data_IF_980404510587
#
_entry.id   IF_980404510587
#
_cell.length_a   1.000
_cell.length_b   1.000
_cell.length_c   1.000
_cell.angle_alpha   90.00
_cell.angle_beta   90.00
_cell.angle_gamma   90.00
#
_symmetry.space_group_name_H-M   'P 1'
#
loop_
_entity.id
_entity.type
_entity.pdbx_description
1 polymer ?
#
# COMPACT_ATOMS: atom_id res chain seq x y z
N UNK A 1 -42.14 -34.31 -45.34
CA UNK A 1 -42.82 -33.14 -44.93
C UNK A 1 -41.65 -32.28 -44.76
N UNK A 2 -42.05 -31.22 -44.78
CA UNK A 2 -42.47 -29.98 -44.61
C UNK A 2 -41.74 -29.54 -43.18
N UNK A 3 -40.74 -28.23 -43.52
CA UNK A 3 -40.50 -27.18 -44.19
C UNK A 3 -40.01 -25.72 -43.36
N UNK A 4 -39.17 -24.92 -44.26
CA UNK A 4 -38.99 -23.43 -44.05
C UNK A 4 -38.78 -22.96 -42.68
N UNK A 5 -37.66 -22.24 -42.89
CA UNK A 5 -36.92 -21.17 -43.01
C UNK A 5 -37.27 -20.23 -41.66
N UNK A 6 -35.84 -19.37 -41.08
CA UNK A 6 -35.51 -18.13 -40.85
C UNK A 6 -36.19 -17.79 -40.22
N UNK A 7 -35.81 -16.42 -38.78
CA UNK A 7 -35.94 -15.27 -38.54
C UNK A 7 -37.30 -15.23 -37.58
N UNK A 8 -36.77 -14.85 -36.28
CA UNK A 8 -37.65 -13.81 -35.84
C UNK A 8 -36.55 -13.83 -34.08
N UNK A 9 -35.96 -12.30 -34.14
CA UNK A 9 -36.14 -12.03 -32.68
C UNK A 9 -36.87 -10.96 -32.20
N UNK A 10 -37.40 -10.65 -31.08
CA UNK A 10 -38.33 -9.70 -30.51
C UNK A 10 -39.16 -10.29 -29.27
N UNK A 11 -39.60 -9.83 -28.97
CA UNK A 11 -41.61 -9.77 -27.74
C UNK A 11 -41.22 -10.67 -26.64
N UNK A 12 -40.11 -9.91 -25.34
CA UNK A 12 -41.29 -9.94 -24.34
C UNK A 12 -40.90 -8.93 -23.19
N UNK A 13 -41.19 -7.75 -23.70
CA UNK A 13 -41.66 -6.73 -23.47
C UNK A 13 -42.87 -5.78 -23.58
N UNK A 14 -44.53 -6.05 -23.33
CA UNK A 14 -45.04 -5.36 -23.28
C UNK A 14 -45.92 -5.38 -22.05
N UNK A 15 -46.97 -4.54 -21.37
CA UNK A 15 -47.42 -4.23 -20.59
C UNK A 15 -46.32 -3.18 -19.53
N UNK A 16 -46.63 -1.76 -19.58
CA UNK A 16 -47.75 -1.31 -19.14
C UNK A 16 -48.95 -1.63 -18.17
N UNK A 17 -48.73 -0.24 -17.31
CA UNK A 17 -48.43 0.90 -17.24
C UNK A 17 -48.68 1.53 -15.46
N UNK A 18 -48.91 2.68 -14.81
CA UNK A 18 -48.75 3.75 -15.38
C UNK A 18 -48.79 4.73 -14.21
N UNK A 19 -48.27 6.20 -14.01
CA UNK A 19 -47.97 7.42 -14.11
C UNK A 19 -47.45 8.21 -12.83
N UNK A 20 -46.97 9.02 -13.19
CA UNK A 20 -46.60 10.32 -12.67
C UNK A 20 -45.21 11.26 -13.34
N UNK A 21 -44.65 12.17 -13.12
CA UNK A 21 -43.97 12.95 -14.15
C UNK A 21 -43.74 14.25 -13.58
N UNK A 22 -42.72 15.12 -13.64
CA UNK A 22 -42.26 16.11 -14.01
C UNK A 22 -40.34 16.52 -13.61
N UNK A 23 -40.04 17.06 -15.25
CA UNK A 23 -39.14 17.77 -15.57
C UNK A 23 -37.46 17.68 -14.11
N UNK A 24 -36.17 17.99 -14.78
CA UNK A 24 -35.80 18.04 -15.90
C UNK A 24 -34.01 18.17 -16.14
N UNK A 25 -33.79 18.43 -17.24
CA UNK A 25 -32.83 17.89 -18.14
C UNK A 25 -31.66 17.83 -17.56
N UNK A 26 -30.48 16.93 -17.95
CA UNK A 26 -29.44 17.24 -18.19
C UNK A 26 -28.81 16.55 -19.15
N UNK A 27 -28.73 16.52 -19.97
CA UNK A 27 -28.15 15.58 -21.87
C UNK A 27 -26.99 15.13 -21.32
N UNK A 28 -26.74 14.71 -20.09
CA UNK A 28 -25.64 13.52 -20.64
C UNK A 28 -25.99 12.50 -21.79
N UNK A 29 -25.62 12.48 -23.03
CA UNK A 29 -25.69 11.24 -23.74
C UNK A 29 -24.84 10.43 -22.99
N UNK A 30 -25.29 9.15 -22.90
CA UNK A 30 -24.92 7.79 -22.22
C UNK A 30 -23.83 7.53 -23.41
N UNK A 31 -22.30 7.30 -22.92
CA UNK A 31 -20.91 7.28 -23.81
C UNK A 31 -21.14 6.05 -23.01
N UNK A 32 -21.35 4.92 -23.33
CA UNK A 32 -20.98 3.89 -22.09
C UNK A 32 -19.84 2.93 -22.43
N UNK A 33 -19.22 3.07 -23.66
CA UNK A 33 -17.98 2.54 -23.33
C UNK A 33 -17.31 3.67 -22.90
N UNK A 34 -17.01 4.72 -23.23
CA UNK A 34 -16.46 5.96 -22.43
C UNK A 34 -16.60 5.57 -21.18
N UNK A 35 -17.59 5.53 -20.50
CA UNK A 35 -17.67 5.49 -18.81
C UNK A 35 -16.78 3.78 -18.52
N UNK A 36 -17.58 2.70 -19.12
CA UNK A 36 -16.34 1.14 -18.95
C UNK A 36 -14.89 1.65 -19.05
N UNK A 37 -14.57 2.49 -20.30
CA UNK A 37 -13.19 2.95 -19.90
C UNK A 37 -12.76 3.45 -18.82
N UNK A 38 -13.78 4.61 -18.53
CA UNK A 38 -13.60 5.79 -17.36
C UNK A 38 -12.97 4.60 -15.70
N UNK A 39 -13.88 3.52 -15.90
CA UNK A 39 -14.07 2.64 -15.16
C UNK A 39 -13.11 1.42 -14.63
N UNK A 40 -11.86 1.15 -15.93
CA UNK A 40 -11.09 0.51 -16.10
C UNK A 40 -11.57 -0.84 -16.63
N UNK A 41 -13.22 -1.24 -16.80
CA UNK A 41 -13.80 -2.34 -17.02
C UNK A 41 -13.40 -2.93 -18.27
N UNK A 42 -12.72 -3.78 -18.49
CA UNK A 42 -11.93 -4.41 -19.46
C UNK A 42 -13.08 -5.56 -20.05
N UNK A 43 -13.99 -5.99 -19.46
CA UNK A 43 -14.41 -7.04 -19.53
C UNK A 43 -16.39 -6.13 -20.34
N UNK A 44 -16.72 -5.34 -20.12
CA UNK A 44 -17.89 -4.43 -20.04
C UNK A 44 -17.37 -3.32 -21.59
N UNK A 45 -16.01 -2.85 -21.48
CA UNK A 45 -15.38 -2.82 -23.11
C UNK A 45 -16.03 -3.46 -23.98
N UNK A 46 -15.39 -4.79 -23.79
CA UNK A 46 -15.18 -6.03 -24.73
C UNK A 46 -17.02 -6.02 -25.20
N UNK A 47 -17.39 -6.51 -24.16
CA UNK A 47 -19.11 -6.48 -24.30
C UNK A 47 -19.65 -5.43 -25.39
N UNK A 48 -19.11 -4.14 -25.04
CA UNK A 48 -20.04 -3.30 -25.81
C UNK A 48 -19.50 -3.22 -27.23
N UNK A 49 -18.01 -3.21 -27.59
CA UNK A 49 -17.08 -3.28 -28.53
C UNK A 49 -17.88 -4.86 -29.60
N UNK A 50 -18.28 -5.61 -29.02
CA UNK A 50 -19.05 -6.59 -29.60
C UNK A 50 -20.54 -6.37 -30.23
N UNK A 51 -21.10 -5.94 -29.23
CA UNK A 51 -22.30 -5.63 -29.43
C UNK A 51 -22.13 -4.48 -30.63
N UNK A 52 -21.93 -2.96 -30.31
CA UNK A 52 -21.41 -2.41 -31.29
C UNK A 52 -20.05 -1.65 -31.29
N UNK A 53 -19.46 -2.09 -33.28
CA UNK A 53 -18.32 -1.37 -33.42
C UNK A 53 -17.75 0.07 -33.44
N UNK A 54 -19.07 1.16 -33.92
CA UNK A 54 -18.97 2.07 -34.25
C UNK A 54 -18.88 3.03 -32.64
N UNK A 55 -19.00 2.35 -31.72
CA UNK A 55 -18.08 3.02 -30.30
C UNK A 55 -16.90 3.07 -30.19
N UNK A 56 -16.12 2.41 -30.99
CA UNK A 56 -14.55 2.52 -30.76
C UNK A 56 -14.03 3.89 -31.37
N UNK A 57 -14.65 4.67 -32.30
CA UNK A 57 -14.29 6.26 -32.25
C UNK A 57 -15.62 7.16 -32.54
N UNK A 58 -16.36 6.70 -31.54
CA UNK A 58 -17.36 7.90 -31.25
C UNK A 58 -15.99 9.00 -30.35
N UNK A 59 -16.51 10.18 -30.41
CA UNK A 59 -16.05 10.86 -30.09
C UNK A 59 -17.09 11.70 -28.30
N UNK A 60 -16.68 11.35 -27.41
CA UNK A 60 -17.67 12.62 -26.18
C UNK A 60 -17.76 14.11 -26.56
N UNK A 61 -18.30 14.88 -25.88
CA UNK A 61 -18.17 16.16 -25.60
C UNK A 61 -17.39 16.82 -25.53
N UNK A 62 -15.81 16.49 -25.42
CA UNK A 62 -14.76 17.14 -25.36
C UNK A 62 -13.80 16.50 -26.73
N UNK A 63 -14.29 15.43 -27.57
CA UNK A 63 -13.56 15.05 -28.24
C UNK A 63 -12.98 13.59 -28.22
N UNK A 64 -12.71 12.84 -26.80
CA UNK A 64 -12.11 11.97 -26.51
C UNK A 64 -12.61 10.96 -27.44
N UNK A 65 -12.01 10.43 -28.40
CA UNK A 65 -12.27 8.97 -28.16
C UNK A 65 -12.06 7.85 -27.01
N UNK A 66 -12.63 5.97 -26.73
CA UNK A 66 -12.52 5.85 -26.05
C UNK A 66 -10.76 5.23 -25.84
N UNK A 67 -10.17 5.00 -27.26
CA UNK A 67 -8.58 5.54 -27.06
C UNK A 67 -8.06 6.29 -26.17
N UNK A 68 -8.32 7.50 -26.11
CA UNK A 68 -7.72 8.69 -25.46
C UNK A 68 -7.87 8.77 -24.35
N UNK A 69 -8.87 7.99 -24.06
CA UNK A 69 -9.38 7.99 -22.21
C UNK A 69 -8.75 6.83 -21.78
N UNK A 70 -8.57 5.91 -22.64
CA UNK A 70 -7.36 4.38 -22.10
C UNK A 70 -5.81 4.93 -22.06
N UNK A 71 -5.73 5.84 -22.92
CA UNK A 71 -4.24 6.41 -22.76
C UNK A 71 -4.12 7.34 -21.76
N UNK A 72 -4.82 8.36 -21.10
CA UNK A 72 -4.76 9.05 -20.51
C UNK A 72 -4.95 8.48 -18.97
N UNK A 73 -5.74 7.85 -19.07
CA UNK A 73 -5.66 6.95 -17.63
C UNK A 73 -4.76 5.52 -17.58
N UNK A 74 -4.14 5.38 -18.44
CA UNK A 74 -2.75 4.64 -17.95
C UNK A 74 -3.85 3.23 -18.29
N UNK A 75 -4.55 2.70 -18.92
CA UNK A 75 -5.55 1.29 -18.99
C UNK A 75 -4.69 0.78 -20.25
N UNK A 76 -3.60 -0.07 -19.91
CA UNK A 76 -2.51 -0.72 -21.20
C UNK A 76 -2.98 -1.63 -21.53
N UNK A 77 -3.94 -2.34 -20.83
CA UNK A 77 -5.15 -3.52 -21.28
C UNK A 77 -6.21 -3.63 -22.30
N UNK A 78 -7.15 -1.90 -21.49
CA UNK A 78 -8.03 -1.54 -22.49
C UNK A 78 -7.82 -0.68 -23.83
N UNK A 79 -6.11 -0.50 -24.05
CA UNK A 79 -5.81 0.43 -25.25
C UNK A 79 -5.37 -0.65 -26.04
N UNK A 80 -4.69 -1.70 -25.92
CA UNK A 80 -4.85 -3.00 -26.54
C UNK A 80 -5.50 -3.42 -27.32
N UNK A 81 -7.36 -3.64 -25.99
CA UNK A 81 -8.23 -4.20 -27.26
C UNK A 81 -8.45 -3.33 -27.85
N UNK A 82 -8.95 -1.85 -27.43
CA UNK A 82 -8.73 -0.78 -28.97
C UNK A 82 -8.59 -1.12 -29.66
N UNK A 83 -7.02 -1.10 -30.08
CA UNK A 83 -6.54 -1.36 -30.71
C UNK A 83 -6.68 -2.26 -31.69
N UNK A 84 -6.28 -3.38 -30.90
CA UNK A 84 -6.93 -4.78 -31.75
C UNK A 84 -8.08 -5.12 -32.52
N UNK A 85 -9.32 -4.22 -31.72
CA UNK A 85 -10.12 -4.62 -31.92
C UNK A 85 -11.06 -3.30 -33.81
N UNK A 86 -9.80 -2.37 -33.70
CA UNK A 86 -9.95 -1.63 -34.93
C UNK A 86 -10.10 -0.14 -34.26
N UNK A 87 -9.50 0.45 -33.32
CA UNK A 87 -9.48 2.12 -33.25
C UNK A 87 -8.94 2.80 -33.96
N UNK A 88 -9.24 4.05 -34.30
CA UNK A 88 -8.49 4.98 -34.89
C UNK A 88 -7.22 5.27 -33.88
N UNK A 89 -5.99 5.12 -34.40
CA UNK A 89 -4.69 5.51 -33.82
C UNK A 89 -4.61 6.84 -33.49
N UNK A 90 -4.71 7.70 -34.48
CA UNK A 90 -4.46 8.95 -34.91
C UNK A 90 -5.46 10.02 -34.92
N UNK A 91 -6.71 9.84 -34.45
CA UNK A 91 -7.78 10.76 -34.18
C UNK A 91 -7.26 11.83 -33.19
N UNK A 92 -7.73 13.32 -33.16
CA UNK A 92 -7.50 14.21 -32.45
C UNK A 92 -8.85 14.56 -31.42
N UNK A 93 -8.72 14.48 -30.49
CA UNK A 93 -9.75 15.66 -29.25
C UNK A 93 -9.76 17.23 -29.85
N UNK A 94 -10.78 17.53 -28.92
CA UNK A 94 -10.67 19.09 -29.32
C UNK A 94 -9.88 20.53 -28.68
N UNK A 95 -8.59 19.51 -28.60
CA UNK A 95 -7.20 20.09 -27.82
C UNK A 95 -6.00 19.85 -29.10
N UNK A 96 -6.56 19.35 -30.20
CA UNK A 96 -5.90 18.79 -30.90
C UNK A 96 -4.83 17.38 -30.35
N UNK A 97 -4.88 16.64 -29.31
CA UNK A 97 -4.43 15.93 -28.31
C UNK A 97 -4.62 14.33 -29.42
N UNK A 98 -3.29 13.94 -29.53
CA UNK A 98 -3.89 12.25 -30.24
C UNK A 98 -3.55 11.11 -29.16
N UNK A 99 -4.19 9.89 -29.06
CA UNK A 99 -3.83 9.45 -27.82
C UNK A 99 -2.46 9.47 -27.27
N UNK A 100 -1.58 9.35 -28.39
CA UNK A 100 0.11 9.19 -28.49
C UNK A 100 0.34 10.48 -27.53
N UNK A 101 0.07 11.61 -27.68
CA UNK A 101 0.66 13.04 -27.16
C UNK A 101 -0.36 12.91 -25.60
N UNK A 102 -1.76 12.16 -25.53
CA UNK A 102 -2.09 12.16 -24.22
C UNK A 102 -1.40 11.02 -23.48
N UNK A 103 -0.72 9.74 -24.34
CA UNK A 103 0.30 8.68 -23.29
C UNK A 103 1.58 9.43 -22.82
N UNK A 104 1.88 10.57 -23.66
CA UNK A 104 3.26 10.95 -23.51
C UNK A 104 3.46 12.25 -22.87
N UNK A 105 2.51 12.54 -22.56
CA UNK A 105 1.91 14.19 -21.42
C UNK A 105 1.83 13.69 -20.32
N UNK A 106 1.67 12.40 -19.96
CA UNK A 106 0.94 11.80 -18.70
C UNK A 106 2.52 10.90 -18.11
N UNK A 107 3.29 10.65 -19.19
CA UNK A 107 4.78 9.81 -19.26
C UNK A 107 4.32 8.20 -19.16
N UNK A 108 3.37 7.88 -20.30
CA UNK A 108 2.39 6.34 -19.89
C UNK A 108 3.45 5.56 -21.20
N UNK A 109 5.13 5.58 -20.84
CA UNK A 109 5.87 4.72 -21.28
C UNK A 109 5.27 3.47 -22.35
N UNK A 110 4.98 2.53 -21.77
CA UNK A 110 4.28 1.90 -22.19
C UNK A 110 3.26 1.31 -23.13
N UNK A 111 2.18 2.62 -22.92
CA UNK A 111 1.08 3.03 -23.53
C UNK A 111 1.91 2.74 -24.93
N UNK A 112 2.48 4.49 -24.86
CA UNK A 112 3.29 5.29 -25.63
C UNK A 112 4.13 4.71 -26.84
N UNK A 113 5.29 3.41 -26.26
CA UNK A 113 5.53 2.21 -27.40
C UNK A 113 4.64 1.77 -28.07
N UNK A 114 3.42 1.46 -27.29
CA UNK A 114 2.23 0.22 -28.09
C UNK A 114 1.45 1.17 -29.15
N UNK A 115 1.13 2.36 -28.89
CA UNK A 115 0.35 3.39 -30.09
C UNK A 115 1.78 3.66 -30.92
N UNK A 116 3.29 4.23 -30.68
CA UNK A 116 3.89 4.17 -32.01
C UNK A 116 4.15 2.90 -32.79
N UNK A 117 4.23 1.58 -32.09
CA UNK A 117 4.12 0.84 -32.65
C UNK A 117 3.01 0.03 -33.72
N UNK A 118 1.65 0.67 -33.29
CA UNK A 118 0.30 0.64 -34.26
C UNK A 118 0.49 1.84 -35.16
N UNK A 119 1.28 2.11 -35.30
CA UNK A 119 1.60 3.54 -36.50
C UNK A 119 0.79 4.62 -36.06
N UNK A 120 1.07 4.98 -34.60
CA UNK A 120 0.43 6.13 -34.35
C UNK A 120 1.51 7.26 -34.86
N UNK A 121 1.22 8.63 -35.72
CA UNK A 121 1.79 9.39 -35.80
C UNK A 121 2.34 10.20 -34.83
N UNK A 122 3.73 10.23 -35.11
CA UNK A 122 4.43 11.12 -33.65
C UNK A 122 4.61 12.34 -34.40
N UNK A 123 4.51 13.22 -35.76
CA UNK A 123 4.81 14.42 -35.97
C UNK A 123 3.57 15.63 -36.04
N UNK A 124 2.01 14.73 -35.39
CA UNK A 124 0.87 15.20 -35.59
C UNK A 124 1.11 16.56 -34.23
N UNK A 125 0.51 17.54 -34.36
CA UNK A 125 0.82 19.06 -33.34
C UNK A 125 -0.56 19.02 -32.43
N UNK A 126 -0.74 19.12 -31.30
CA UNK A 126 -1.59 19.81 -30.46
C UNK A 126 -2.30 21.09 -30.88
N UNK A 127 -2.90 21.92 -30.29
CA UNK A 127 -3.25 23.21 -30.45
C UNK A 127 -2.44 24.13 -29.73
N UNK A 128 -1.79 23.37 -29.01
CA UNK A 128 -0.37 24.74 -28.75
C UNK A 128 1.08 24.30 -29.78
N UNK A 129 0.52 23.95 -30.78
CA UNK A 129 2.26 23.72 -31.48
C UNK A 129 3.61 22.34 -31.04
N UNK A 130 2.58 21.79 -30.36
CA UNK A 130 3.57 20.60 -30.03
C UNK A 130 2.83 19.04 -29.99
N UNK A 131 4.26 18.59 -30.15
CA UNK A 131 4.69 16.81 -30.61
C UNK A 131 4.36 16.25 -29.49
N UNK A 132 4.36 15.02 -29.32
CA UNK A 132 4.32 13.93 -28.36
C UNK A 132 5.83 13.64 -28.25
N UNK A 133 6.94 13.74 -28.73
CA UNK A 133 8.74 14.49 -28.96
C UNK A 133 8.82 15.82 -27.85
N UNK A 134 7.95 16.40 -27.98
CA UNK A 134 7.91 18.07 -26.98
C UNK A 134 7.76 17.92 -25.68
N UNK A 135 6.52 17.05 -25.35
CA UNK A 135 6.40 16.38 -24.23
C UNK A 135 7.37 15.40 -23.46
N UNK A 136 7.86 14.55 -24.87
CA UNK A 136 8.77 13.34 -23.97
C UNK A 136 10.53 14.01 -23.49
N UNK A 137 10.54 14.93 -24.20
CA UNK A 137 12.00 15.89 -24.05
C UNK A 137 11.78 16.83 -22.80
N UNK A 138 10.69 17.66 -22.94
CA UNK A 138 10.20 18.48 -21.73
C UNK A 138 10.02 17.69 -19.80
N UNK A 139 9.65 16.15 -20.39
CA UNK A 139 9.91 15.25 -19.17
C UNK A 139 10.64 14.35 -18.65
N UNK A 140 11.64 14.95 -19.56
CA UNK A 140 12.97 13.86 -19.50
C UNK A 140 13.05 12.82 -20.22
N UNK A 141 11.88 12.24 -20.65
CA UNK A 141 11.60 10.50 -21.14
C UNK A 141 12.78 10.47 -22.04
N UNK A 142 14.16 9.81 -21.42
CA UNK A 142 15.05 9.14 -22.59
C UNK A 142 14.53 8.28 -23.46
N UNK A 143 13.31 7.35 -23.13
CA UNK A 143 12.85 6.22 -24.02
C UNK A 143 12.33 6.80 -24.55
N UNK A 144 10.74 7.57 -24.21
CA UNK A 144 9.87 7.84 -25.37
C UNK A 144 10.67 8.99 -26.38
N UNK A 145 11.72 9.47 -26.00
CA UNK A 145 12.40 10.51 -26.86
C UNK A 145 13.21 9.66 -28.33
N UNK A 146 13.76 8.26 -27.68
CA UNK A 146 14.48 7.16 -28.21
C UNK A 146 13.39 7.01 -29.66
N UNK A 147 12.33 6.39 -29.06
CA UNK A 147 11.46 5.77 -29.69
C UNK A 147 11.01 6.75 -30.83
N UNK A 148 10.70 8.00 -30.57
CA UNK A 148 9.96 8.86 -31.64
C UNK A 148 11.01 8.69 -32.29
N UNK A 149 12.08 9.13 -32.11
CA UNK A 149 13.34 9.56 -32.87
C UNK A 149 14.17 8.42 -33.75
N UNK A 150 13.77 7.40 -33.54
CA UNK A 150 14.32 5.94 -34.44
C UNK A 150 13.14 5.66 -35.62
N UNK A 151 14.20 6.15 -36.74
CA UNK A 151 14.17 6.17 -38.16
C UNK A 151 13.91 4.55 -38.42
N UNK A 152 14.03 3.65 -37.87
CA UNK A 152 14.07 2.31 -37.98
C UNK A 152 13.19 1.67 -36.44
N UNK A 153 12.12 2.01 -36.09
CA UNK A 153 11.08 1.66 -34.90
C UNK A 153 10.60 -0.12 -35.25
N UNK A 154 10.74 -0.57 -36.68
CA UNK A 154 10.38 -1.77 -36.99
C UNK A 154 11.00 -3.14 -35.60
N UNK A 155 12.64 -2.62 -35.14
CA UNK A 155 13.22 -3.44 -34.24
C UNK A 155 12.67 -2.85 -32.94
N UNK A 156 11.83 -1.71 -32.51
CA UNK A 156 11.50 -1.67 -31.41
C UNK A 156 10.38 -2.54 -31.00
N UNK A 157 9.45 -2.72 -32.23
CA UNK A 157 7.93 -2.37 -31.99
C UNK A 157 7.36 -4.18 -32.91
N UNK A 158 8.39 -4.72 -33.75
CA UNK A 158 8.44 -6.31 -34.05
C UNK A 158 9.22 -7.05 -33.74
N UNK A 159 9.95 -7.08 -31.87
CA UNK A 159 10.71 -7.57 -31.04
C UNK A 159 10.07 -9.37 -31.41
N UNK A 160 11.37 -9.88 -32.60
CA UNK A 160 11.16 -11.23 -33.03
C UNK A 160 11.12 -12.20 -31.81
N UNK A 161 9.62 -13.23 -31.90
CA UNK A 161 9.25 -14.26 -30.89
C UNK A 161 10.44 -14.62 -30.08
N UNK A 162 10.42 -13.95 -28.87
CA UNK A 162 11.27 -14.58 -27.98
C UNK A 162 11.31 -16.20 -27.42
N UNK A 163 12.11 -16.77 -27.92
CA UNK A 163 11.73 -17.84 -27.28
C UNK A 163 12.24 -18.18 -25.99
N UNK A 164 11.22 -18.14 -25.17
CA UNK A 164 11.69 -18.46 -23.54
C UNK A 164 11.68 -19.71 -23.24
N UNK A 165 12.91 -20.21 -22.67
CA UNK A 165 13.18 -21.37 -21.80
C UNK A 165 13.00 -21.01 -19.88
N UNK A 166 12.91 -22.43 -19.62
CA UNK A 166 12.37 -22.79 -18.26
C UNK A 166 13.52 -22.98 -17.32
N UNK A 167 14.53 -21.30 -17.76
CA UNK A 167 15.88 -21.40 -16.76
C UNK A 167 15.23 -20.93 -15.15
N UNK A 168 14.31 -20.67 -15.08
CA UNK A 168 13.81 -20.12 -13.17
C UNK A 168 12.79 -20.30 -13.25
N UNK A 169 12.42 -20.17 -11.86
CA UNK A 169 10.87 -20.02 -11.50
C UNK A 169 10.95 -18.68 -10.22
N UNK A 170 9.79 -18.25 -9.82
CA UNK A 170 9.31 -17.29 -8.60
C UNK A 170 8.90 -18.31 -7.71
N UNK A 171 9.12 -17.40 -6.48
CA UNK A 171 8.50 -18.49 -4.86
C UNK A 171 7.11 -17.79 -4.63
N UNK A 172 6.61 -18.13 -3.63
CA UNK A 172 5.08 -18.46 -4.00
C UNK A 172 4.33 -16.98 -2.97
N UNK A 173 4.44 -15.68 -3.37
CA UNK A 173 4.32 -14.40 -2.69
C UNK A 173 2.96 -14.33 -3.39
N UNK A 174 1.82 -14.66 -2.35
CA UNK A 174 0.63 -14.62 -2.52
C UNK A 174 -0.06 -12.85 -1.86
N UNK A 175 0.96 -12.50 -1.24
CA UNK A 175 0.39 -11.26 -0.58
C UNK A 175 1.87 -11.13 0.38
N UNK A 176 2.14 -9.41 0.32
CA UNK A 176 3.32 -9.13 0.97
C UNK A 176 3.13 -8.17 2.06
N UNK A 177 4.07 -7.76 3.03
CA UNK A 177 3.68 -6.93 3.79
C UNK A 177 4.49 -5.84 4.39
N UNK A 178 5.81 -5.66 3.49
CA UNK A 178 7.02 -5.00 3.33
C UNK A 178 6.92 -4.05 2.10
N UNK A 179 7.50 -2.96 2.29
CA UNK A 179 7.30 -2.09 0.96
C UNK A 179 8.25 -2.02 0.27
N UNK A 180 9.47 -2.46 0.56
CA UNK A 180 10.77 -2.88 0.05
C UNK A 180 11.69 -4.01 -0.55
N UNK A 181 10.45 -5.34 -1.26
CA UNK A 181 10.24 -6.45 -0.88
C UNK A 181 11.58 -7.29 -1.52
N UNK A 182 12.30 -8.26 -0.85
CA UNK A 182 13.14 -9.25 -1.32
C UNK A 182 12.33 -10.22 -2.33
N UNK A 183 12.79 -10.62 -3.33
CA UNK A 183 11.96 -11.00 -4.06
C UNK A 183 12.91 -12.55 -4.85
N UNK A 184 12.16 -13.69 -4.18
CA UNK A 184 13.40 -14.57 -4.52
C UNK A 184 12.54 -15.67 -5.58
N UNK A 185 13.41 -16.56 -5.86
CA UNK A 185 13.19 -17.75 -6.46
C UNK A 185 14.27 -19.14 -7.29
N UNK A 186 13.76 -20.12 -7.59
CA UNK A 186 14.69 -21.11 -7.93
C UNK A 186 15.51 -21.04 -9.33
N UNK A 187 16.63 -21.47 -9.63
CA UNK A 187 17.13 -21.43 -10.43
C UNK A 187 16.94 -22.83 -11.56
N UNK A 188 16.59 -23.29 -12.22
CA UNK A 188 16.39 -24.42 -13.14
C UNK A 188 17.13 -24.77 -13.87
N UNK A 189 18.48 -23.85 -14.82
CA UNK A 189 19.60 -24.26 -15.35
C UNK A 189 20.50 -23.55 -14.90
N UNK A 190 21.57 -24.22 -14.29
CA UNK A 190 22.93 -23.86 -14.08
C UNK A 190 23.48 -22.92 -14.63
N UNK A 191 23.08 -22.77 -16.16
CA UNK A 191 24.00 -21.89 -17.00
C UNK A 191 23.73 -20.33 -16.88
N UNK A 192 22.42 -20.23 -16.37
CA UNK A 192 21.89 -18.81 -15.82
C UNK A 192 22.78 -18.11 -15.31
N UNK A 193 22.98 -17.13 -16.05
CA UNK A 193 24.24 -15.86 -15.76
C UNK A 193 24.17 -14.73 -15.19
N UNK A 194 22.64 -14.24 -15.36
CA UNK A 194 21.68 -12.71 -15.33
C UNK A 194 20.16 -12.97 -14.85
N UNK A 195 20.16 -12.11 -13.57
CA UNK A 195 18.46 -12.38 -13.48
C UNK A 195 18.18 -10.76 -13.62
N UNK A 196 17.03 -10.61 -14.15
CA UNK A 196 16.56 -8.83 -13.87
C UNK A 196 15.17 -9.03 -13.53
N UNK A 197 14.14 -7.60 -12.73
CA UNK A 197 13.21 -7.93 -12.39
C UNK A 197 12.53 -6.60 -12.38
N UNK A 198 11.26 -6.56 -12.94
CA UNK A 198 10.26 -5.07 -12.62
C UNK A 198 8.95 -5.40 -12.39
N UNK A 199 8.45 -4.47 -12.15
CA UNK A 199 7.02 -4.27 -11.57
C UNK A 199 6.50 -3.57 -12.14
N UNK A 200 5.13 -4.20 -12.64
CA UNK A 200 4.21 -3.97 -13.61
C UNK A 200 4.72 -3.11 -15.56
N UNK A 201 5.56 -3.70 -15.39
CA UNK A 201 6.75 -3.39 -16.45
C UNK A 201 7.25 -1.75 -16.78
N UNK A 202 7.44 -1.71 -15.92
CA UNK A 202 7.94 0.12 -15.41
C UNK A 202 9.22 -0.04 -15.94
N UNK A 203 9.62 1.27 -15.93
CA UNK A 203 11.24 1.95 -16.65
C UNK A 203 12.21 1.28 -15.35
N UNK A 204 12.32 1.13 -14.31
CA UNK A 204 13.06 0.64 -13.22
C UNK A 204 13.90 -1.22 -12.97
N UNK A 205 14.35 -1.26 -14.00
CA UNK A 205 15.03 -2.97 -13.92
C UNK A 205 15.68 -2.99 -12.14
N UNK A 206 15.54 -3.78 -11.97
CA UNK A 206 16.26 -3.80 -10.87
C UNK A 206 17.50 -5.77 -10.99
N UNK A 207 18.63 -5.12 -10.74
CA UNK A 207 19.46 -6.69 -11.07
C UNK A 207 19.32 -7.94 -9.73
N UNK A 208 19.34 -9.02 -10.20
CA UNK A 208 18.99 -10.32 -9.56
C UNK A 208 20.41 -10.75 -9.29
N UNK A 209 20.69 -10.96 -7.72
CA UNK A 209 21.97 -11.63 -7.09
C UNK A 209 21.84 -13.14 -7.52
N UNK A 210 22.38 -13.51 -7.85
CA UNK A 210 22.16 -15.06 -8.07
C UNK A 210 23.03 -15.97 -6.92
N UNK A 211 22.73 -17.36 -6.32
CA UNK A 211 23.22 -17.82 -5.02
C UNK A 211 23.69 -19.47 -5.35
N UNK A 212 24.00 -19.59 -6.20
CA UNK A 212 24.46 -20.60 -7.28
C UNK A 212 24.35 -22.22 -6.66
N UNK A 213 25.23 -21.64 -5.52
CA UNK A 213 25.27 -23.21 -4.48
C UNK A 213 24.19 -23.43 -4.36
N UNK A 214 23.35 -22.69 -3.53
CA UNK A 214 21.76 -23.01 -3.68
C UNK A 214 20.94 -22.91 -4.34
N UNK A 215 21.56 -22.80 -5.93
CA UNK A 215 20.20 -22.63 -6.80
C UNK A 215 19.23 -21.47 -6.71
N UNK A 216 19.85 -20.27 -6.37
CA UNK A 216 18.46 -19.53 -5.70
C UNK A 216 19.10 -18.57 -6.59
N UNK A 217 18.17 -17.35 -6.48
CA UNK A 217 18.18 -16.29 -7.09
C UNK A 217 17.18 -15.29 -6.37
N UNK A 218 17.90 -14.05 -5.70
CA UNK A 218 17.09 -12.59 -5.60
C UNK A 218 17.08 -11.94 -5.94
N UNK A 219 16.12 -10.70 -6.04
CA UNK A 219 16.15 -9.55 -6.16
C UNK A 219 15.62 -8.44 -5.09
N UNK A 220 16.40 -7.93 -4.55
CA UNK A 220 16.08 -6.81 -3.52
C UNK A 220 15.12 -5.33 -4.12
N UNK A 221 14.70 -5.23 -3.74
CA UNK A 221 13.93 -3.98 -4.61
C UNK A 221 13.95 -2.55 -3.29
N UNK A 222 14.60 -2.11 -3.83
CA UNK A 222 15.24 -0.51 -3.06
C UNK A 222 13.81 0.47 -3.15
N UNK A 223 13.13 0.62 -3.84
CA UNK A 223 12.11 1.17 -4.23
C UNK A 223 10.90 0.92 -3.13
N UNK A 224 10.43 2.06 -2.79
CA UNK A 224 9.16 1.86 -1.68
C UNK A 224 7.86 1.62 -2.35
N UNK A 225 7.35 0.25 -2.52
CA UNK A 225 5.88 0.46 -3.31
C UNK A 225 5.09 0.53 -2.38
N UNK A 226 3.86 0.82 -2.89
CA UNK A 226 2.68 0.93 -2.13
C UNK A 226 1.73 0.08 -1.95
N UNK A 227 0.44 0.11 -1.26
CA UNK A 227 -0.38 -1.04 -1.39
C UNK A 227 -1.17 -1.17 -2.27
N UNK A 228 -1.44 -2.40 -3.09
CA UNK A 228 -2.06 -2.47 -4.39
C UNK A 228 -1.52 -4.04 -5.34
N UNK A 229 -2.11 -4.39 -6.09
CA UNK A 229 -1.33 -5.32 -6.60
C UNK A 229 -0.65 -5.11 -8.09
N UNK A 230 0.65 -5.87 -7.71
CA UNK A 230 1.75 -5.28 -8.62
C UNK A 230 1.53 -6.60 -9.59
N UNK A 231 2.18 -6.56 -11.00
CA UNK A 231 2.50 -7.51 -11.95
C UNK A 231 4.10 -8.04 -11.95
N UNK A 232 4.72 -8.51 -10.87
CA UNK A 232 5.98 -8.87 -11.27
C UNK A 232 6.15 -9.57 -12.46
N UNK A 233 7.35 -9.16 -13.27
CA UNK A 233 7.95 -9.50 -14.04
C UNK A 233 9.50 -10.05 -14.16
N UNK A 234 9.93 -11.24 -13.86
CA UNK A 234 11.33 -11.19 -13.94
C UNK A 234 11.64 -12.24 -15.49
N UNK A 235 13.14 -11.58 -15.71
CA UNK A 235 13.82 -12.09 -16.94
C UNK A 235 15.19 -13.11 -16.76
N UNK A 236 15.16 -14.16 -16.86
CA UNK A 236 16.46 -14.27 -16.79
C UNK A 236 17.30 -14.63 -18.06
N UNK A 237 18.76 -14.55 -18.25
CA UNK A 237 19.29 -15.11 -19.68
C UNK A 237 20.55 -15.77 -18.79
N UNK A 238 20.62 -17.20 -19.62
CA UNK A 238 22.03 -18.34 -19.96
C UNK A 238 23.40 -17.69 -20.27
N UNK A 239 24.57 -17.77 -19.61
CA UNK A 239 25.98 -18.42 -21.18
C UNK A 239 25.22 -18.20 -22.48
N UNK A 240 24.59 -18.78 -22.74
CA UNK A 240 24.03 -18.57 -24.64
C UNK A 240 23.29 -17.39 -25.08
N UNK A 241 22.79 -16.90 -24.22
CA UNK A 241 22.25 -15.91 -24.45
C UNK A 241 20.97 -16.32 -24.76
N UNK A 242 20.42 -17.24 -24.19
CA UNK A 242 18.95 -17.72 -24.03
C UNK A 242 18.47 -16.98 -23.02
N UNK A 243 17.15 -17.15 -23.29
CA UNK A 243 15.98 -15.93 -21.91
C UNK A 243 15.19 -16.86 -21.46
N UNK A 244 14.96 -16.50 -20.66
CA UNK A 244 13.32 -16.81 -19.73
C UNK A 244 12.48 -16.07 -19.25
N UNK A 245 11.64 -16.11 -19.29
CA UNK A 245 10.49 -14.51 -18.42
C UNK A 245 9.25 -15.14 -17.98
N UNK A 246 9.15 -15.22 -16.21
CA UNK A 246 8.24 -15.80 -15.39
C UNK A 246 7.44 -14.41 -15.38
N UNK A 247 6.20 -14.16 -15.06
CA UNK A 247 5.49 -13.31 -14.49
C UNK A 247 4.49 -13.82 -13.28
N UNK A 248 4.27 -12.88 -12.08
CA UNK A 248 3.45 -13.42 -10.99
C UNK A 248 2.45 -11.90 -10.87
N UNK A 249 1.19 -11.88 -10.47
CA UNK A 249 0.83 -11.08 -9.82
C UNK A 249 0.87 -11.38 -8.47
N UNK A 250 1.23 -10.24 -7.72
CA UNK A 250 1.65 -9.88 -6.10
C UNK A 250 0.73 -8.86 -5.18
N UNK A 251 0.49 -9.05 -4.55
CA UNK A 251 -0.56 -7.79 -3.65
C UNK A 251 0.69 -7.45 -2.44
N UNK A 252 0.89 -6.16 -2.55
CA UNK A 252 1.59 -5.85 -1.42
C UNK A 252 0.64 -4.87 -0.66
N UNK A 253 0.43 -5.53 0.62
CA UNK A 253 -0.50 -4.89 1.75
C UNK A 253 -0.01 -4.28 3.01
N UNK A 254 0.98 -2.84 3.15
CA UNK A 254 1.90 -2.43 4.15
C UNK A 254 0.35 -1.59 5.06
N UNK A 255 0.31 -3.07 6.23
CA UNK A 255 0.43 -2.24 7.62
C UNK A 255 1.34 -1.04 7.68
N UNK A 256 0.47 -0.15 8.56
CA UNK A 256 1.65 1.05 9.38
C UNK A 256 2.25 0.03 10.47
N UNK A 257 3.47 0.73 10.82
CA UNK A 257 3.85 -0.15 11.65
C UNK A 257 3.31 0.07 12.68
N UNK A 258 3.08 -0.16 13.83
CA UNK A 258 2.55 -0.30 15.25
C UNK A 258 2.96 0.77 16.21
N UNK A 259 4.54 1.02 16.17
CA UNK A 259 5.32 2.30 16.60
C UNK A 259 4.98 4.05 15.76
N UNK A 260 4.70 3.64 14.39
CA UNK A 260 4.31 4.64 13.80
C UNK A 260 3.15 5.10 13.90
N UNK A 261 1.79 3.85 14.36
CA UNK A 261 0.18 4.10 13.98
C UNK A 261 0.07 4.77 15.52
N UNK A 262 0.87 4.48 16.64
CA UNK A 262 0.74 4.58 17.83
C UNK A 262 1.13 6.13 18.07
N UNK A 263 2.58 6.40 17.52
CA UNK A 263 3.13 8.03 17.19
C UNK A 263 2.09 8.86 16.50
N UNK A 264 1.80 8.47 15.86
CA UNK A 264 0.60 8.96 14.68
C UNK A 264 -1.08 9.64 15.73
N UNK A 265 -1.52 9.03 16.37
CA UNK A 265 -2.42 9.16 17.29
C UNK A 265 -2.13 9.92 18.45
N UNK A 266 -1.57 9.77 19.23
CA UNK A 266 -0.90 9.94 20.12
C UNK A 266 0.07 11.74 19.87
N UNK A 267 0.56 11.71 18.87
CA UNK A 267 1.47 13.01 18.85
C UNK A 267 1.23 14.63 19.42
N UNK A 268 0.42 14.86 19.23
CA UNK A 268 0.10 16.12 20.02
C UNK A 268 -0.72 15.80 21.34
N UNK A 269 -1.15 14.90 21.80
CA UNK A 269 -1.06 14.56 23.32
C UNK A 269 0.24 14.35 24.37
N UNK A 270 1.00 13.70 23.81
CA UNK A 270 2.22 13.26 24.46
C UNK A 270 2.89 14.42 24.97
N UNK A 271 2.84 15.50 23.72
CA UNK A 271 3.54 16.80 25.04
C UNK A 271 2.55 17.45 26.11
N UNK A 272 1.49 17.30 26.14
CA UNK A 272 0.46 17.53 26.96
C UNK A 272 0.33 16.58 28.22
N UNK A 273 0.68 15.45 28.09
CA UNK A 273 0.87 14.38 29.27
C UNK A 273 1.96 14.09 29.71
N UNK A 274 2.85 15.02 29.08
CA UNK A 274 4.80 14.63 29.81
C UNK A 274 4.52 13.31 29.31
N UNK A 275 4.81 12.67 27.99
CA UNK A 275 4.93 11.44 27.94
C UNK A 275 5.95 11.16 26.70
N UNK A 276 5.89 9.97 26.44
CA UNK A 276 6.97 9.15 25.38
C UNK A 276 6.05 8.31 24.79
N UNK A 277 7.12 7.61 23.42
CA UNK A 277 6.96 6.41 23.26
C UNK A 277 8.10 6.19 22.52
N UNK A 278 8.77 5.07 23.09
CA UNK A 278 10.19 4.17 22.59
C UNK A 278 9.98 3.18 21.87
N UNK A 279 10.42 3.93 20.11
CA UNK A 279 9.52 2.96 19.26
C UNK A 279 10.21 1.83 18.84
N UNK A 280 11.55 1.82 19.29
CA UNK A 280 12.19 0.32 19.50
C UNK A 280 11.71 -0.94 20.33
N UNK A 281 11.57 -0.37 21.41
CA UNK A 281 11.01 -1.21 22.76
C UNK A 281 9.29 -1.03 22.87
N UNK A 282 8.45 -0.53 22.12
CA UNK A 282 7.13 -0.04 22.15
C UNK A 282 6.83 0.19 23.60
N UNK A 283 7.45 0.85 24.43
CA UNK A 283 7.17 1.79 25.59
C UNK A 283 6.63 2.71 25.62
N UNK A 284 5.43 3.05 26.11
CA UNK A 284 4.68 3.91 26.41
C UNK A 284 4.78 4.61 27.79
N UNK A 285 5.45 5.94 28.03
CA UNK A 285 6.12 6.14 29.44
C UNK A 285 5.25 7.42 29.49
N UNK A 286 4.95 7.40 30.73
CA UNK A 286 4.22 8.99 31.66
C UNK A 286 5.64 9.57 32.24
N UNK A 287 6.01 10.69 32.06
CA UNK A 287 7.05 10.98 32.80
C UNK A 287 7.41 11.95 34.13
N UNK A 288 6.05 12.13 34.68
CA UNK A 288 5.53 13.05 35.95
C UNK A 288 5.07 11.56 36.89
N UNK A 289 5.93 11.26 37.64
CA UNK A 289 5.54 10.53 39.17
C UNK A 289 4.28 10.88 39.96
N UNK A 290 4.87 12.26 40.03
CA UNK A 290 3.48 13.46 40.88
C UNK A 290 1.88 13.59 40.70
N UNK A 291 2.01 13.56 39.21
CA UNK A 291 1.08 13.61 38.46
C UNK A 291 0.06 11.78 38.61
N UNK A 292 0.94 10.78 38.55
CA UNK A 292 0.48 9.34 38.53
C UNK A 292 -0.80 9.37 39.54
N UNK A 293 -0.13 9.35 40.64
CA UNK A 293 -0.26 8.45 41.90
C UNK A 293 -0.90 10.20 43.08
N UNK A 294 -1.59 9.86 44.14
CA UNK A 294 -1.82 11.00 45.42
C UNK A 294 -0.42 10.75 46.06
N UNK A 295 0.15 11.84 46.84
CA UNK A 295 0.89 11.91 48.07
C UNK A 295 1.12 10.87 48.57
N UNK A 296 1.92 9.99 48.81
CA UNK A 296 1.60 8.53 49.34
C UNK A 296 0.84 7.66 49.68
N UNK A 297 0.58 7.63 48.35
CA UNK A 297 -1.05 6.31 48.06
C UNK A 297 -0.60 5.20 47.32
N UNK A 298 -1.29 4.74 46.54
CA UNK A 298 -1.84 3.79 45.09
C UNK A 298 -2.77 4.37 44.76
N UNK A 299 -3.57 5.17 44.86
CA UNK A 299 -5.15 5.99 44.46
C UNK A 299 -4.26 6.84 43.30
N UNK A 300 -5.08 6.35 41.99
CA UNK A 300 -4.66 7.38 41.22
C UNK A 300 -4.93 8.98 41.28
N UNK A 301 -3.98 9.75 40.63
CA UNK A 301 -4.06 11.11 40.72
C UNK A 301 -5.62 11.51 39.96
N UNK A 302 -6.43 12.68 39.81
CA UNK A 302 -7.32 13.28 39.19
C UNK A 302 -7.27 13.32 37.88
N UNK A 303 -6.12 13.68 38.21
CA UNK A 303 -5.56 14.37 36.63
C UNK A 303 -5.08 13.36 35.41
N UNK A 304 -4.34 12.28 35.83
CA UNK A 304 -4.15 11.32 35.37
C UNK A 304 -5.42 9.84 35.33
N UNK A 305 -6.37 10.04 36.01
CA UNK A 305 -7.15 9.33 35.35
C UNK A 305 -7.98 10.17 34.26
N UNK A 306 -8.45 11.28 34.43
CA UNK A 306 -8.69 12.16 33.25
C UNK A 306 -7.65 11.85 31.38
N UNK A 307 -6.52 11.56 31.89
CA UNK A 307 -5.09 10.95 31.01
C UNK A 307 -5.91 9.73 30.16
N UNK A 308 -6.00 8.11 31.23
CA UNK A 308 -6.53 7.54 30.86
C UNK A 308 -7.08 7.44 30.17
N UNK A 309 -8.55 8.65 30.70
CA UNK A 309 -10.03 8.16 29.87
C UNK A 309 -9.99 8.66 28.19
N UNK A 310 -9.25 9.31 27.78
CA UNK A 310 -8.05 9.82 26.75
C UNK A 310 -7.17 8.72 25.63
N UNK A 311 -6.78 8.67 27.30
CA UNK A 311 -5.69 7.28 25.96
C UNK A 311 -5.97 5.81 26.01
N UNK A 312 -6.79 5.54 26.62
CA UNK A 312 -7.02 3.68 26.67
C UNK A 312 -7.91 3.51 26.06
N UNK A 313 -9.03 4.36 25.60
CA UNK A 313 -9.89 3.98 24.29
C UNK A 313 -8.97 3.43 23.16
N UNK A 314 -8.83 4.84 22.85
CA UNK A 314 -7.63 5.12 21.17
C UNK A 314 -6.68 3.66 21.66
N UNK A 315 -5.79 4.07 22.51
CA UNK A 315 -4.84 2.65 22.43
C UNK A 315 -5.75 1.36 22.36
N UNK A 316 -6.45 0.84 22.70
CA UNK A 316 -7.29 -0.55 22.71
C UNK A 316 -7.32 -0.74 21.38
N UNK A 317 -8.15 0.25 20.51
CA UNK A 317 -8.62 0.02 19.25
C UNK A 317 -7.18 0.04 18.40
N UNK A 318 -6.10 0.76 18.43
CA UNK A 318 -4.67 0.25 17.73
C UNK A 318 -4.45 -0.92 18.14
N UNK A 319 -4.41 -1.38 19.38
CA UNK A 319 -4.07 -2.71 19.57
C UNK A 319 -3.95 -3.68 19.17
N UNK A 320 -5.94 -3.94 19.25
CA UNK A 320 -7.00 -4.71 18.25
C UNK A 320 -6.56 -4.61 17.10
N UNK A 321 -5.79 -3.51 16.32
CA UNK A 321 -5.84 -3.78 14.98
C UNK A 321 -4.21 -4.45 14.33
N UNK A 322 -3.60 -4.78 15.64
CA UNK A 322 -2.31 -5.14 15.44
C UNK A 322 -2.18 -6.55 15.87
N UNK A 323 -3.12 -7.59 16.95
CA UNK A 323 -3.25 -8.49 18.03
C UNK A 323 -2.49 -9.90 17.78
N UNK A 324 -2.82 -9.65 15.88
CA UNK A 324 -1.86 -10.94 15.76
C UNK A 324 -0.08 -11.07 15.55
N UNK A 325 0.23 -9.67 16.17
CA UNK A 325 1.76 -9.51 16.11
C UNK A 325 1.83 -8.85 17.73
N UNK A 326 0.93 -9.25 18.47
CA UNK A 326 1.14 -8.78 19.87
C UNK A 326 0.63 -10.33 20.95
N UNK A 327 2.36 -10.58 21.74
CA UNK A 327 1.90 -11.43 22.36
C UNK A 327 1.55 -11.09 23.67
N UNK A 328 1.95 -10.14 24.66
CA UNK A 328 1.01 -9.46 25.78
C UNK A 328 1.18 -8.02 25.26
N UNK A 329 0.46 -7.59 26.28
CA UNK A 329 0.95 -5.71 26.95
C UNK A 329 1.04 -6.18 28.38
N UNK A 330 1.71 -4.96 28.44
CA UNK A 330 2.62 -5.29 30.64
C UNK A 330 1.71 -3.97 30.83
N UNK A 331 1.39 -3.66 31.75
CA UNK A 331 1.12 -2.58 32.81
C UNK A 331 2.40 -2.43 33.59
N UNK A 332 3.54 -1.76 33.21
CA UNK A 332 5.16 -2.19 34.00
C UNK A 332 4.94 -0.97 35.21
N UNK A 333 4.66 -1.20 36.41
CA UNK A 333 4.65 -0.39 38.12
C UNK A 333 6.09 -0.51 38.15
N UNK A 334 6.93 0.79 38.51
CA UNK A 334 7.62 0.72 38.76
C UNK A 334 8.62 1.93 40.23
N UNK A 335 8.90 1.46 41.01
CA UNK A 335 9.33 2.38 42.40
C UNK A 335 11.03 1.78 42.66
N UNK A 336 11.66 2.33 42.76
CA UNK A 336 12.32 2.76 44.18
C UNK A 336 12.33 4.10 44.45
N UNK A 337 13.52 4.17 45.40
CA UNK A 337 13.24 5.12 47.02
C UNK A 337 14.85 5.22 47.71
N UNK A 338 15.01 6.34 47.50
CA UNK A 338 16.71 6.57 48.27
C UNK A 338 16.37 6.38 49.63
N UNK A 339 15.28 6.25 51.05
CA UNK A 339 14.78 6.54 51.89
C UNK A 339 15.00 5.06 52.68
N UNK A 340 16.04 5.08 53.98
CA UNK A 340 15.84 3.64 54.45
C UNK A 340 14.74 3.16 55.41
N UNK A 341 14.17 2.50 54.21
CA UNK A 341 12.75 1.74 54.58
C UNK A 341 12.63 0.54 55.12
N UNK A 342 13.55 0.23 55.66
CA UNK A 342 13.85 -1.00 55.53
C UNK A 342 15.22 -1.06 56.63
N UNK A 343 15.25 -2.62 57.13
CA UNK A 343 16.38 -2.84 57.89
C UNK A 343 17.69 -3.75 56.63
N UNK A 344 17.09 -4.59 55.98
CA UNK A 344 18.03 -5.02 54.79
C UNK A 344 18.13 -4.37 53.26
N UNK A 345 18.44 -4.71 52.41
CA UNK A 345 18.45 -4.52 51.57
C UNK A 345 17.29 -5.03 50.30
N UNK A 346 17.10 -6.28 51.08
CA UNK A 346 16.61 -7.15 50.19
C UNK A 346 14.86 -6.91 50.95
N UNK A 347 14.66 -6.67 51.85
CA UNK A 347 13.40 -6.31 52.54
C UNK A 347 13.27 -4.94 51.87
N UNK A 348 14.09 -4.11 51.69
CA UNK A 348 13.84 -3.26 50.82
C UNK A 348 13.40 -3.23 49.10
N UNK A 349 14.02 -4.09 48.66
CA UNK A 349 13.77 -4.57 47.30
C UNK A 349 12.61 -4.90 47.15
N UNK A 350 11.87 -5.82 48.18
CA UNK A 350 10.81 -6.43 48.17
C UNK A 350 9.64 -5.71 48.49
N UNK A 351 9.73 -4.33 49.56
CA UNK A 351 8.67 -3.83 49.67
C UNK A 351 8.27 -2.44 48.72
N UNK A 352 9.67 -2.36 47.90
CA UNK A 352 9.58 -2.08 46.85
C UNK A 352 8.86 -2.53 45.54
N UNK A 353 8.60 -3.88 45.18
CA UNK A 353 8.52 -4.55 44.19
C UNK A 353 7.33 -4.56 44.88
N UNK A 354 6.38 -4.78 45.82
CA UNK A 354 5.65 -5.15 46.40
C UNK A 354 4.35 -3.61 46.34
N UNK A 355 5.25 -2.63 46.53
CA UNK A 355 4.06 -1.14 46.14
C UNK A 355 4.20 -0.85 44.68
N UNK A 356 5.23 -1.59 43.91
CA UNK A 356 4.83 -1.44 42.52
C UNK A 356 3.68 -1.86 41.57
N UNK A 357 3.96 -3.33 42.49
CA UNK A 357 2.46 -4.58 42.24
C UNK A 357 1.37 -3.67 42.27
N UNK A 358 0.90 -2.82 43.53
CA UNK A 358 -0.27 -2.14 43.94
C UNK A 358 -0.22 -1.24 42.65
N UNK A 359 0.55 -0.45 42.54
CA UNK A 359 0.88 0.86 41.24
C UNK A 359 -0.08 0.11 40.00
N UNK A 360 0.65 -1.00 39.39
CA UNK A 360 0.38 -1.63 38.33
C UNK A 360 -0.86 -1.56 38.50
N UNK A 361 -1.66 -2.32 39.44
CA UNK A 361 -2.70 -3.13 39.83
C UNK A 361 -3.89 -1.80 39.79
N UNK A 362 -3.28 -0.98 40.41
CA UNK A 362 -4.48 0.39 40.63
C UNK A 362 -4.39 1.50 39.30
N UNK A 363 -3.72 0.92 38.32
CA UNK A 363 -3.99 1.49 37.20
C UNK A 363 -4.61 0.47 36.22
N UNK A 364 -4.54 -1.20 36.16
CA UNK A 364 -5.38 -1.81 35.62
C UNK A 364 -6.74 -2.10 35.98
N UNK A 365 -7.10 -1.76 37.67
CA UNK A 365 -8.29 -1.86 38.17
C UNK A 365 -8.96 -0.47 37.33
N UNK A 366 -8.36 0.52 37.33
CA UNK A 366 -8.78 1.72 36.99
C UNK A 366 -9.51 1.64 35.26
N UNK A 367 -8.32 1.00 34.18
CA UNK A 367 -8.77 0.77 32.84
C UNK A 367 -9.65 0.04 32.60
N UNK A 368 -9.59 -1.49 33.44
CA UNK A 368 -10.98 -2.36 33.94
C UNK A 368 -12.34 -1.47 33.70
N UNK A 369 -12.59 -0.42 35.08
CA UNK A 369 -13.83 0.19 35.10
C UNK A 369 -14.34 1.49 34.33
N UNK A 370 -13.44 2.08 33.77
CA UNK A 370 -13.78 2.74 32.24
C UNK A 370 -14.19 1.79 30.91
N UNK A 371 -13.51 0.89 30.69
CA UNK A 371 -14.23 0.25 28.90
C UNK A 371 -15.38 -0.41 29.37
N UNK A 372 -15.58 -0.63 28.02
CA UNK A 372 -16.52 -1.13 27.70
C UNK A 372 -16.80 -3.03 27.78
N UNK A 373 -17.72 -3.46 27.72
CA UNK A 373 -17.62 -5.18 28.17
C UNK A 373 -16.43 -6.24 26.85
N UNK A 374 -16.29 -5.73 25.92
CA UNK A 374 -15.43 -5.97 24.88
C UNK A 374 -14.18 -5.85 24.74
N UNK A 375 -13.88 -4.83 25.06
CA UNK A 375 -12.84 -3.71 25.59
C UNK A 375 -11.92 -4.99 26.63
N UNK A 376 -13.27 -4.90 28.24
CA UNK A 376 -12.59 -5.52 29.22
C UNK A 376 -12.08 -6.63 28.90
N UNK A 377 -13.07 -7.48 28.03
CA UNK A 377 -12.34 -9.08 28.01
C UNK A 377 -11.24 -8.95 27.21
N UNK A 378 -10.80 -8.09 26.48
CA UNK A 378 -9.77 -8.01 25.48
C UNK A 378 -8.39 -7.84 26.43
N UNK A 379 -8.90 -6.67 27.14
CA UNK A 379 -7.35 -6.34 28.25
C UNK A 379 -7.65 -7.93 29.07
N UNK A 380 -8.32 -8.56 29.85
CA UNK A 380 -8.29 -9.76 30.43
C UNK A 380 -7.56 -10.99 29.74
N UNK A 381 -7.77 -10.62 28.37
CA UNK A 381 -7.11 -11.93 27.63
C UNK A 381 -5.66 -11.51 26.94
N UNK A 382 -5.32 -10.13 26.88
CA UNK A 382 -4.07 -9.64 26.34
C UNK A 382 -3.39 -8.50 26.94
N UNK A 383 -3.78 -8.30 28.83
CA UNK A 383 -2.95 -7.46 29.57
C UNK A 383 -2.87 -7.83 31.32
N UNK A 384 -1.44 -7.82 31.22
CA UNK A 384 -1.69 -7.85 32.69
C UNK A 384 -0.61 -6.64 33.86
N UNK A 385 -0.64 -6.75 34.34
CA UNK A 385 0.02 -5.61 35.37
C UNK A 385 1.43 -6.19 36.44
N UNK A 386 1.93 -5.60 35.88
CA UNK A 386 3.81 -6.28 36.57
C UNK A 386 4.68 -4.88 37.86
N UNK A 387 4.73 -5.67 38.65
CA UNK A 387 5.49 -4.85 39.82
C UNK A 387 6.76 -5.05 39.62
N UNK A 388 6.99 -3.97 39.13
CA UNK A 388 8.57 -3.87 38.79
C UNK A 388 9.91 -3.35 39.96
N UNK A 389 11.10 -3.98 40.58
CA UNK A 389 11.49 -3.16 41.75
C UNK A 389 13.35 -3.32 40.59
N UNK A 390 14.09 -2.19 41.17
CA UNK A 390 15.53 -2.39 40.60
C UNK A 390 16.71 -2.30 41.77
N UNK A 391 17.14 -3.36 41.72
CA UNK A 391 17.99 -3.60 42.76
C UNK A 391 19.30 -2.13 42.69
N UNK A 392 19.30 -1.37 41.82
CA UNK A 392 19.78 -0.30 42.03
C UNK A 392 19.20 0.93 41.86
N UNK A 393 19.25 1.75 42.90
CA UNK A 393 19.03 3.43 43.15
C UNK A 393 19.02 3.92 41.38
N UNK A 394 17.90 4.43 40.66
CA UNK A 394 18.14 5.06 39.29
C UNK A 394 18.60 6.65 39.41
N UNK A 395 20.01 6.98 39.10
CA UNK A 395 20.76 8.35 39.81
C UNK A 395 20.74 9.30 38.23
N UNK A 396 20.22 10.13 38.23
CA UNK A 396 20.95 11.36 37.79
C UNK A 396 22.22 11.34 37.43
N UNK A 397 23.15 12.30 36.52
CA UNK A 397 24.58 12.03 36.26
C UNK A 397 25.35 13.00 37.25
N UNK A 398 24.43 13.63 38.40
CA UNK A 398 24.95 14.59 39.26
C UNK A 398 24.75 13.42 40.44
N UNK A 399 24.30 12.17 40.72
CA UNK A 399 24.19 11.30 42.03
C UNK A 399 22.86 11.61 42.68
N UNK A 400 21.80 12.50 42.45
CA UNK A 400 20.69 12.56 42.24
C UNK A 400 19.30 11.94 42.03
N UNK A 401 18.46 11.53 43.61
CA UNK A 401 17.63 10.54 42.75
C UNK A 401 16.45 11.19 41.33
N UNK A 402 16.75 9.76 40.20
CA UNK A 402 16.10 10.24 39.09
C UNK A 402 14.56 10.29 39.46
N UNK A 403 13.61 10.79 40.19
CA UNK A 403 12.35 10.39 40.74
C UNK A 403 11.34 10.13 39.30
N UNK A 404 11.33 10.72 38.46
CA UNK A 404 10.96 10.16 37.20
C UNK A 404 11.13 8.97 36.63
N UNK A 405 12.80 8.43 36.47
CA UNK A 405 12.78 6.84 36.53
C UNK A 405 12.51 6.10 37.73
N UNK A 406 12.51 6.37 38.76
CA UNK A 406 11.83 6.12 39.77
C UNK A 406 10.72 5.26 39.81
N UNK A 407 10.04 6.27 39.86
CA UNK A 407 8.32 6.12 39.97
C UNK A 407 7.43 6.21 39.08
N UNK A 408 7.31 6.05 38.24
CA UNK A 408 6.54 5.74 36.91
C UNK A 408 6.03 4.52 36.84
N UNK A 409 4.91 4.72 35.41
CA UNK A 409 3.72 3.51 34.75
C UNK A 409 4.14 3.70 34.01
N UNK A 410 4.21 2.44 32.76
CA UNK A 410 4.63 2.53 31.85
C UNK A 410 4.04 0.87 30.66
N UNK A 411 3.90 1.69 29.33
CA UNK A 411 2.57 0.40 28.54
C UNK A 411 3.60 -0.14 27.64
N UNK A 412 4.05 -1.63 28.10
CA UNK A 412 4.80 -2.34 27.29
C UNK A 412 4.22 -3.22 25.73
N UNK A 413 4.13 -3.23 24.90
CA UNK A 413 3.91 -3.99 23.80
C UNK A 413 4.67 -5.10 23.59
N UNK A 414 4.74 -6.58 23.94
CA UNK A 414 5.74 -7.71 23.53
C UNK A 414 5.05 -7.84 22.36
N UNK A 415 5.98 -9.17 22.17
CA UNK A 415 5.73 -9.27 20.05
C UNK A 415 5.47 -10.48 20.13
#
# INVERSE_FOLDING_TARGET
MKNYIVILITLFFIGCAKQNSLQKESSFVSEPLHNAVRSNNKELVNSLIKENKELLNKKDRFGYTPLHLASRFNHLEIVKLLIDSGAEVNTQDKYGDTPLIDATKNNFTSISKLLVCNKADVLVEDKYGKKALDYAQKLNNVYISKLIKADNSEYLCNPTKVKYHDLIAIDNYNTIIESNPTICGNILDSSVSRVQASFDGGETILEGQLYKDEKRWCVKNYRKLLNGKYLLAVMAINKKGQKALVKKTIKIDKKISLATRLNNEFKDDLKKWNAEILDNELIFRFKNPSLLFERGSTNLNPTFKNILDKFIPKYINIVKDYKENISLVSIDGHTSSKYKSARTFEEKFEKNRLLSQKRADSVYDYIISIVNKDDKTFIKDNFIAKGLSSKKLILNKDGSENVELSRRVEFKIEK
#
